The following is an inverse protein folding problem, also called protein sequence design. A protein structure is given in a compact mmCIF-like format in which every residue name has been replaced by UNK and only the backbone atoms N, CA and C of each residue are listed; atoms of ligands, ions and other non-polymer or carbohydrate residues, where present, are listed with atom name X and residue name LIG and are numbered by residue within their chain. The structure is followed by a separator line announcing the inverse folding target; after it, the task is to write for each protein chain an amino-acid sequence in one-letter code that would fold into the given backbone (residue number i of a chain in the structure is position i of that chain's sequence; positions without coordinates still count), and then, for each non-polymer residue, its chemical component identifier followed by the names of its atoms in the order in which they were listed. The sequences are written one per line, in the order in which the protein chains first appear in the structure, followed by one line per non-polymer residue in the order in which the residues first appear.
data_IF_277207272256
#
_entry.id   IF_277207272256
#
_cell.length_a   1.000
_cell.length_b   1.000
_cell.length_c   1.000
_cell.angle_alpha   90.00
_cell.angle_beta   90.00
_cell.angle_gamma   90.00
#
_symmetry.space_group_name_H-M   'P 1'
#
loop_
_entity.id
_entity.type
_entity.pdbx_description
1 polymer ?
#
# COMPACT_ATOMS: atom_id res chain seq x y z
N UNK A 1 -28.01 6.31 -20.29
CA UNK A 1 -28.03 7.83 -19.55
C UNK A 1 -27.41 7.56 -18.53
N UNK A 2 -28.25 6.42 -17.29
CA UNK A 2 -27.62 6.23 -16.18
C UNK A 2 -26.13 5.78 -16.38
N UNK A 3 -26.22 4.74 -17.30
CA UNK A 3 -24.79 3.74 -17.19
C UNK A 3 -23.77 4.60 -17.25
N UNK A 4 -23.70 5.16 -18.41
CA UNK A 4 -23.03 6.46 -18.59
C UNK A 4 -22.22 7.52 -17.46
N UNK A 5 -23.32 7.77 -16.79
CA UNK A 5 -22.84 8.55 -15.42
C UNK A 5 -22.15 8.04 -14.10
N UNK A 6 -22.99 6.57 -14.05
CA UNK A 6 -22.29 5.75 -13.29
C UNK A 6 -20.80 5.34 -13.47
N UNK A 7 -20.38 5.00 -14.77
CA UNK A 7 -19.00 5.01 -15.30
C UNK A 7 -18.35 6.11 -14.84
N UNK A 8 -18.89 7.33 -15.07
CA UNK A 8 -17.87 8.58 -15.11
C UNK A 8 -17.69 8.83 -13.34
N UNK A 9 -18.74 8.44 -12.60
CA UNK A 9 -18.19 8.90 -11.29
C UNK A 9 -17.26 7.50 -10.98
N UNK A 10 -17.08 6.20 -10.87
CA UNK A 10 -16.21 5.23 -10.99
C UNK A 10 -14.85 5.72 -11.79
N UNK A 11 -14.75 5.88 -12.81
CA UNK A 11 -13.51 6.79 -12.79
C UNK A 11 -13.16 7.97 -12.53
N UNK A 12 -13.92 9.01 -12.35
CA UNK A 12 -13.17 9.63 -11.54
C UNK A 12 -12.94 9.61 -10.04
N UNK A 13 -13.42 8.72 -9.23
CA UNK A 13 -13.06 8.54 -7.66
C UNK A 13 -11.72 7.44 -7.73
N UNK A 14 -11.56 6.64 -9.02
CA UNK A 14 -10.50 5.97 -9.55
C UNK A 14 -9.32 6.59 -9.48
N UNK A 15 -9.26 7.95 -10.43
CA UNK A 15 -8.51 9.00 -10.62
C UNK A 15 -8.34 9.34 -9.01
N UNK A 16 -9.14 10.21 -8.40
CA UNK A 16 -8.93 10.50 -7.36
C UNK A 16 -8.01 9.41 -6.23
N UNK A 17 -8.44 8.33 -6.49
CA UNK A 17 -7.61 7.35 -5.26
C UNK A 17 -5.93 6.65 -5.72
N UNK A 18 -5.61 6.77 -7.30
CA UNK A 18 -4.55 6.86 -7.68
C UNK A 18 -3.98 8.40 -7.25
N UNK A 19 -4.30 9.38 -7.52
CA UNK A 19 -3.72 10.56 -7.08
C UNK A 19 -3.22 10.06 -5.76
N UNK A 20 -3.63 10.37 -4.55
CA UNK A 20 -4.13 9.99 -3.73
C UNK A 20 -3.15 8.92 -3.29
N UNK A 21 -2.92 8.14 -3.86
CA UNK A 21 -1.87 6.67 -3.41
C UNK A 21 -0.47 7.26 -4.14
N UNK A 22 -0.56 7.81 -5.09
CA UNK A 22 0.83 8.61 -5.31
C UNK A 22 1.32 9.61 -4.77
N UNK A 23 0.72 10.56 -3.96
CA UNK A 23 1.13 11.83 -3.19
C UNK A 23 1.67 11.01 -2.09
N UNK A 24 1.09 9.97 -1.13
CA UNK A 24 1.66 9.44 -0.44
C UNK A 24 2.98 8.68 -1.06
N UNK A 25 2.96 7.76 -1.41
CA UNK A 25 3.91 7.03 -1.88
C UNK A 25 5.38 7.81 -2.22
N UNK A 26 5.08 8.91 -2.74
CA UNK A 26 6.11 9.81 -3.18
C UNK A 26 6.34 10.58 -1.92
N UNK A 27 5.85 10.87 -0.94
CA UNK A 27 6.20 11.45 0.54
C UNK A 27 6.49 10.64 1.02
N UNK A 28 6.44 9.16 1.14
CA UNK A 28 6.88 7.78 1.71
C UNK A 28 8.67 7.84 1.26
N UNK A 29 8.78 7.94 -0.13
CA UNK A 29 9.76 7.80 -0.92
C UNK A 29 10.88 9.02 -0.35
N UNK A 30 10.32 9.83 -0.54
CA UNK A 30 11.20 11.14 0.26
C UNK A 30 11.87 11.37 1.17
N UNK A 31 10.63 11.15 2.48
CA UNK A 31 11.08 10.65 3.72
C UNK A 31 11.89 9.49 4.09
N UNK A 32 12.13 8.13 3.45
CA UNK A 32 12.68 7.24 3.50
C UNK A 32 14.29 7.55 3.12
N UNK A 33 14.24 8.18 1.73
CA UNK A 33 15.01 8.60 1.36
C UNK A 33 16.44 9.60 2.09
N UNK A 34 15.90 10.73 2.88
CA UNK A 34 16.14 11.68 3.33
C UNK A 34 16.57 10.32 4.96
N UNK A 35 15.78 10.04 5.65
CA UNK A 35 16.67 8.81 6.41
C UNK A 35 17.51 7.83 6.38
N UNK A 36 17.67 7.41 5.18
CA UNK A 36 18.81 6.22 4.45
C UNK A 36 19.96 7.18 4.06
N UNK A 37 19.63 8.41 3.44
CA UNK A 37 20.79 9.20 3.28
C UNK A 37 21.37 9.61 4.07
N UNK A 38 21.01 10.01 5.25
CA UNK A 38 21.15 10.40 6.39
C UNK A 38 22.40 9.38 7.03
N UNK A 39 21.81 8.24 7.29
CA UNK A 39 22.65 6.97 7.81
C UNK A 39 23.82 6.64 6.63
N UNK A 40 23.87 6.38 5.57
CA UNK A 40 24.94 6.60 4.76
C UNK A 40 25.82 7.90 4.83
N UNK A 41 24.99 9.01 5.33
CA UNK A 41 26.24 10.06 5.58
C UNK A 41 27.00 10.16 6.94
N UNK A 42 26.72 9.29 7.85
CA UNK A 42 26.75 9.00 9.03
C UNK A 42 28.10 7.57 8.96
N UNK A 43 27.85 6.66 8.05
CA UNK A 43 28.85 5.89 7.68
C UNK A 43 28.18 4.72 8.38
N UNK A 44 26.76 4.50 9.02
CA UNK A 44 26.09 3.45 9.55
C UNK A 44 25.67 2.81 8.31
N UNK A 45 25.52 3.07 6.89
CA UNK A 45 24.97 2.38 5.91
C UNK A 45 25.69 2.45 4.68
N UNK A 46 26.05 1.62 4.16
CA UNK A 46 26.42 1.02 2.89
C UNK A 46 25.78 1.89 1.59
N UNK A 47 26.79 2.31 0.89
CA UNK A 47 26.12 3.28 -0.38
C UNK A 47 25.77 2.36 -1.09
N UNK A 48 26.18 1.12 -1.53
CA UNK A 48 25.31 0.40 -2.30
C UNK A 48 23.91 -0.38 -2.10
N UNK A 49 23.93 -0.46 -0.53
CA UNK A 49 22.56 -0.70 -0.14
C UNK A 49 21.60 0.90 -0.35
N UNK A 50 22.31 1.86 -0.62
CA UNK A 50 21.38 3.67 -0.82
C UNK A 50 21.01 3.28 -2.13
N UNK A 51 22.21 2.93 -2.75
CA UNK A 51 21.68 3.04 -4.91
C UNK A 51 20.51 2.10 -4.62
N UNK A 52 20.51 0.59 -4.58
CA UNK A 52 19.44 -0.13 -4.87
C UNK A 52 18.51 -0.16 -3.88
N UNK A 53 18.22 0.31 -3.04
CA UNK A 53 16.80 1.39 -2.61
C UNK A 53 16.55 2.78 -3.44
N UNK A 54 17.51 3.42 -3.88
CA UNK A 54 16.65 4.28 -4.64
C UNK A 54 16.76 3.86 -5.85
N UNK A 55 17.21 3.26 -6.75
CA UNK A 55 16.80 2.29 -8.12
C UNK A 55 15.21 1.52 -8.13
N UNK A 56 15.29 1.22 -6.79
CA UNK A 56 14.41 0.18 -7.08
C UNK A 56 12.93 1.25 -6.42
N UNK A 57 12.86 2.29 -5.53
CA UNK A 57 12.55 2.97 -4.71
C UNK A 57 11.98 4.00 -6.06
N UNK A 58 12.43 4.50 -6.78
CA UNK A 58 12.67 6.01 -8.12
C UNK A 58 12.15 5.32 -8.19
N UNK A 59 12.47 4.13 -9.12
CA UNK A 59 12.40 3.39 -10.43
C UNK A 59 11.01 3.07 -10.45
N UNK A 60 10.20 2.13 -9.85
CA UNK A 60 8.85 1.73 -9.43
C UNK A 60 8.40 3.19 -9.25
N UNK A 61 8.02 4.24 -8.56
CA UNK A 61 7.95 5.15 -8.81
C UNK A 61 7.50 5.51 -9.90
N UNK A 62 8.63 6.26 -10.91
CA UNK A 62 8.87 6.81 -11.81
C UNK A 62 7.71 5.57 -13.12
N UNK A 63 7.80 4.69 -13.24
CA UNK A 63 7.27 4.00 -13.89
C UNK A 63 6.09 4.03 -14.00
N UNK A 64 5.29 3.65 -12.64
CA UNK A 64 3.92 4.02 -12.18
C UNK A 64 3.61 5.30 -12.57
N UNK A 65 3.88 6.83 -12.35
CA UNK A 65 3.79 8.12 -12.70
C UNK A 65 3.59 8.21 -14.53
N UNK A 66 5.02 7.50 -14.98
CA UNK A 66 4.84 7.75 -16.53
C UNK A 66 3.46 6.39 -17.08
N UNK A 67 3.26 5.64 -16.55
CA UNK A 67 1.93 4.81 -17.11
C UNK A 67 0.61 5.25 -16.94
N UNK A 68 0.40 5.90 -15.67
CA UNK A 68 -0.64 6.62 -15.42
C UNK A 68 -0.79 8.06 -15.96
N UNK A 69 0.25 8.89 -16.35
CA UNK A 69 0.52 9.75 -17.45
C UNK A 69 -0.05 9.77 -19.13
N UNK A 70 0.88 8.19 -19.30
CA UNK A 70 0.06 7.58 -20.55
C UNK A 70 -1.44 7.10 -20.97
N UNK A 71 -1.36 6.35 -19.92
CA UNK A 71 -2.79 5.67 -20.04
C UNK A 71 -4.25 6.12 -19.19
N UNK A 72 -4.05 7.63 -18.78
CA UNK A 72 -4.72 8.16 -17.88
C UNK A 72 -5.05 8.16 -16.79
N UNK A 73 -5.53 8.96 -15.97
CA UNK A 73 -5.30 9.11 -14.64
C UNK A 73 -6.27 7.90 -13.62
N UNK A 74 -7.36 7.63 -14.58
CA UNK A 74 -7.73 6.24 -14.00
C UNK A 74 -7.89 5.39 -14.27
N UNK A 75 -6.67 5.05 -14.59
CA UNK A 75 -6.11 3.81 -14.74
C UNK A 75 -6.47 2.85 -13.71
N UNK A 76 -6.99 1.90 -14.51
CA UNK A 76 -7.09 0.64 -13.36
C UNK A 76 -6.19 -0.36 -12.22
N UNK A 77 -5.11 -0.31 -13.71
CA UNK A 77 -4.39 -1.63 -13.29
C UNK A 77 -2.73 -0.48 -12.19
N UNK A 78 -3.16 0.68 -12.19
CA UNK A 78 -2.34 1.62 -11.08
C UNK A 78 -2.10 1.11 -9.75
N UNK A 79 -3.27 0.36 -9.51
CA UNK A 79 -3.11 0.11 -7.69
C UNK A 79 -2.28 -1.03 -7.97
N UNK A 80 -2.37 -1.80 -8.46
CA UNK A 80 -1.34 -3.35 -8.90
C UNK A 80 -0.01 -2.86 -8.97
N UNK A 81 0.44 -2.00 -9.55
CA UNK A 81 1.65 -1.64 -9.79
C UNK A 81 2.33 -0.55 -9.02
N UNK A 82 1.27 0.64 -8.66
CA UNK A 82 1.95 1.25 -6.89
C UNK A 82 2.16 0.25 -5.77
N UNK A 83 1.04 -0.90 -5.91
CA UNK A 83 1.05 -2.14 -3.88
C UNK A 83 2.49 -3.13 -4.52
N UNK A 84 2.60 -3.35 -6.27
CA UNK A 84 4.25 -4.17 -5.78
C UNK A 84 4.81 -2.89 -6.11
N UNK A 85 4.96 -2.19 -6.44
CA UNK A 85 6.31 -1.48 -6.46
C UNK A 85 6.58 -1.04 -4.97
N UNK A 86 5.46 -0.59 -4.31
CA UNK A 86 5.98 -0.42 -2.78
C UNK A 86 6.28 -1.44 -2.05
N UNK A 87 6.10 -2.58 -2.70
CA UNK A 87 6.08 -4.12 -1.42
C UNK A 87 7.10 -4.24 -2.59
N UNK A 88 8.41 -4.16 -3.34
CA UNK A 88 9.50 -4.13 -3.51
C UNK A 88 10.44 -3.34 -3.00
N UNK A 89 9.80 -2.05 -2.94
CA UNK A 89 10.36 -1.09 -2.19
C UNK A 89 10.86 -1.45 -0.40
N UNK A 90 9.65 -2.07 -0.08
CA UNK A 90 9.84 -2.65 1.18
C UNK A 90 10.54 -4.13 1.64
N UNK A 91 10.47 -4.73 0.41
CA UNK A 91 11.56 -5.72 0.42
C UNK A 91 12.70 -5.64 0.62
N UNK A 92 13.71 -4.51 -0.06
CA UNK A 92 14.69 -3.85 0.03
C UNK A 92 15.50 -3.46 1.38
N UNK A 93 14.32 -2.58 2.04
CA UNK A 93 13.65 -2.15 3.24
C UNK A 93 14.37 -3.12 4.43
N UNK A 94 13.42 -4.57 3.96
CA UNK A 94 12.93 -5.46 5.37
C UNK A 94 14.23 -6.30 5.31
N UNK A 95 14.84 -6.29 4.48
CA UNK A 95 15.93 -7.91 4.26
C UNK A 95 17.32 -7.05 4.28
N UNK A 96 17.80 -5.85 4.48
CA UNK A 96 18.84 -4.70 4.62
C UNK A 96 19.06 -4.10 5.80
N UNK A 97 17.63 -3.45 6.32
CA UNK A 97 17.36 -2.84 7.53
C UNK A 97 17.54 -3.42 8.81
N UNK A 98 18.41 -3.55 9.44
CA UNK A 98 19.02 -4.33 10.93
C UNK A 98 18.13 -3.73 12.02
N UNK A 99 17.40 -2.84 11.62
CA UNK A 99 16.41 -2.35 12.41
C UNK A 99 15.08 -3.10 12.39
N UNK A 100 15.33 -3.03 14.17
CA UNK A 100 13.48 -3.71 14.51
C UNK A 100 12.74 -2.73 13.86
N UNK A 101 12.88 -1.81 13.21
CA UNK A 101 11.29 -0.39 13.16
C UNK A 101 10.87 -0.47 11.81
N UNK A 102 11.58 -1.52 10.80
CA UNK A 102 12.01 -1.84 9.27
C UNK A 102 10.58 -2.12 9.22
N UNK A 103 9.43 -3.21 10.07
CA UNK A 103 8.22 -3.13 9.52
C UNK A 103 6.95 -1.98 9.89
N UNK A 104 7.50 -1.06 10.73
CA UNK A 104 6.54 0.50 10.70
C UNK A 104 6.41 0.77 8.89
N UNK A 105 7.55 0.97 7.74
CA UNK A 105 7.26 1.23 6.59
C UNK A 105 6.10 0.83 5.81
N UNK A 106 5.55 -0.05 6.30
CA UNK A 106 4.70 -1.30 5.47
C UNK A 106 3.00 -0.21 5.76
N UNK A 107 2.79 0.19 7.28
CA UNK A 107 1.84 1.03 7.72
C UNK A 107 0.81 1.66 6.27
N UNK A 108 1.60 2.62 5.91
CA UNK A 108 0.79 3.56 5.55
C UNK A 108 0.26 2.61 4.08
N UNK A 109 1.19 2.34 3.56
CA UNK A 109 0.81 1.29 2.28
C UNK A 109 -0.98 0.30 2.55
N UNK A 110 -0.79 0.15 3.83
CA UNK A 110 -1.90 -0.61 4.25
C UNK A 110 -3.13 0.19 4.29
N UNK A 111 -2.99 1.38 4.71
CA UNK A 111 -3.79 2.57 4.90
C UNK A 111 -4.76 3.30 4.00
N UNK A 112 -3.17 2.77 2.71
CA UNK A 112 -3.80 3.53 1.24
C UNK A 112 -5.19 2.66 0.19
N UNK A 113 -5.15 1.19 0.66
CA UNK A 113 -5.39 0.25 0.38
C UNK A 113 -6.99 0.25 0.45
N UNK A 114 -7.38 1.19 1.36
CA UNK A 114 -8.84 1.35 1.70
C UNK A 114 -9.46 1.93 0.76
N UNK A 115 -8.62 3.28 0.11
CA UNK A 115 -9.11 3.86 -1.21
C UNK A 115 -9.47 3.04 -2.53
N UNK A 116 -9.51 1.78 -2.46
CA UNK A 116 -9.39 1.20 -3.96
C UNK A 116 -10.97 -0.09 -3.42
N UNK A 117 -11.34 0.07 -2.11
CA UNK A 117 -12.75 -0.35 -2.30
C UNK A 117 -12.44 -2.00 -2.23
N UNK A 118 -11.81 -2.69 -2.59
CA UNK A 118 -11.22 -4.26 -3.51
C UNK A 118 -10.45 -5.16 -2.60
N UNK A 119 -11.52 -5.56 -1.93
CA UNK A 119 -10.48 -6.62 -0.60
C UNK A 119 -10.17 -8.19 -0.76
N UNK A 120 -9.90 -8.24 -1.92
CA UNK A 120 -9.39 -9.34 -2.93
C UNK A 120 -8.05 -8.56 -3.36
N UNK A 121 -7.52 -7.77 -3.51
CA UNK A 121 -6.66 -6.82 -3.72
C UNK A 121 -5.83 -6.82 -1.85
N UNK A 122 -6.87 -5.84 -1.18
CA UNK A 122 -6.28 -6.30 0.19
C UNK A 122 -5.30 -7.30 0.56
N UNK A 123 -6.03 -8.41 0.46
CA UNK A 123 -5.87 -9.91 0.57
C UNK A 123 -4.63 -10.25 0.28
N UNK A 124 -4.71 -9.94 -1.13
CA UNK A 124 -3.26 -9.93 -2.19
C UNK A 124 -2.15 -9.45 -1.41
N UNK A 125 -1.83 -8.04 -1.04
CA UNK A 125 -0.96 -7.33 -0.76
C UNK A 125 -0.92 -7.74 1.05
N UNK A 126 -2.01 -8.50 1.49
CA UNK A 126 -0.99 -8.89 2.82
C UNK A 126 -0.14 -9.86 2.90
N UNK A 127 -0.99 -11.03 2.01
CA UNK A 127 0.02 -12.26 1.92
C UNK A 127 1.60 -11.78 1.40
N UNK A 128 2.13 -11.02 0.25
CA UNK A 128 2.75 -10.69 -0.21
C UNK A 128 3.63 -9.95 0.75
N UNK A 129 3.01 -9.14 1.79
CA UNK A 129 3.50 -8.58 3.18
C UNK A 129 3.96 -9.52 3.90
N UNK A 130 3.49 -10.13 4.07
CA UNK A 130 3.64 -11.21 5.16
C UNK A 130 4.89 -12.50 4.74
N UNK A 131 4.85 -12.73 3.28
CA UNK A 131 5.94 -13.64 3.23
C UNK A 131 6.86 -12.54 2.70
N UNK A 132 7.52 -11.17 2.46
CA UNK A 132 8.50 -10.49 2.87
C UNK A 132 8.78 -10.49 4.47
N UNK A 133 7.95 -9.90 5.24
CA UNK A 133 8.05 -10.32 6.62
C UNK A 133 9.16 -11.20 6.90
N UNK A 134 8.00 -12.98 6.64
CA UNK A 134 8.75 -13.94 7.20
C UNK A 134 10.39 -14.18 6.39
N UNK A 135 10.18 -13.61 5.40
CA UNK A 135 11.63 -14.28 4.60
C UNK A 135 12.46 -13.53 5.26
N UNK A 136 12.30 -12.05 5.29
CA UNK A 136 13.39 -11.20 5.82
C UNK A 136 14.35 -11.73 6.89
N UNK A 137 12.98 -11.90 8.27
CA UNK A 137 13.30 -12.61 9.32
C UNK A 137 13.92 -13.40 9.32
N UNK A 138 13.79 -14.96 8.46
CA UNK A 138 14.39 -16.30 8.23
C UNK A 138 15.91 -15.30 7.65
N UNK A 139 15.82 -14.39 7.02
CA UNK A 139 17.08 -14.00 6.28
C UNK A 139 18.08 -13.30 7.88
N UNK A 140 18.00 -12.75 8.14
CA UNK A 140 18.36 -12.08 9.82
C UNK A 140 18.81 -13.19 10.57
N UNK A 141 17.89 -13.89 11.06
CA UNK A 141 18.32 -15.47 11.41
C UNK A 141 19.54 -15.90 11.32
N UNK A 142 19.12 -16.96 10.09
CA UNK A 142 19.87 -17.35 8.99
C UNK A 142 21.78 -17.05 8.92
N UNK A 143 21.34 -15.91 8.30
CA UNK A 143 22.50 -14.62 7.63
C UNK A 143 23.00 -13.84 8.77
N UNK A 144 22.42 -13.29 9.25
CA UNK A 144 22.90 -12.34 9.95
C UNK A 144 23.11 -12.83 11.48
N UNK A 145 23.21 -13.81 11.95
CA UNK A 145 23.19 -14.73 13.10
C UNK A 145 22.21 -13.66 14.25
N UNK A 146 21.19 -13.11 14.00
CA UNK A 146 19.90 -12.34 14.76
C UNK A 146 19.07 -13.40 15.51
N UNK A 147 19.27 -14.52 16.01
CA UNK A 147 18.69 -15.79 16.17
C UNK A 147 17.60 -15.21 17.41
N UNK A 148 18.04 -14.40 18.53
CA UNK A 148 17.69 -13.90 19.36
C UNK A 148 16.35 -13.18 19.12
N UNK A 149 16.45 -12.25 18.11
CA UNK A 149 15.73 -11.55 17.54
C UNK A 149 14.37 -12.43 17.08
N UNK A 150 15.21 -12.89 16.11
CA UNK A 150 14.01 -14.14 15.30
C UNK A 150 12.83 -14.77 16.39
N UNK A 151 13.22 -15.09 17.47
CA UNK A 151 12.54 -15.80 18.72
C UNK A 151 12.22 -14.88 19.79
N UNK A 152 12.22 -13.27 19.25
CA UNK A 152 12.16 -12.66 20.58
C UNK A 152 10.26 -12.44 20.75
N UNK A 153 9.77 -11.61 21.64
CA UNK A 153 8.22 -11.27 21.55
C UNK A 153 8.21 -10.21 20.32
N UNK A 154 9.38 -9.18 20.19
CA UNK A 154 9.26 -8.29 19.18
C UNK A 154 9.17 -8.89 17.84
N UNK A 155 9.48 -9.79 17.49
CA UNK A 155 9.38 -10.88 16.02
C UNK A 155 7.92 -11.05 16.15
N UNK A 156 7.57 -11.57 16.93
CA UNK A 156 5.75 -11.76 17.23
C UNK A 156 5.11 -11.02 17.17
N UNK A 157 5.29 -9.54 17.83
CA UNK A 157 4.69 -8.58 17.85
C UNK A 157 4.26 -7.80 16.36
N UNK A 158 5.37 -7.68 15.84
CA UNK A 158 5.25 -7.03 14.18
C UNK A 158 4.89 -8.25 13.08
N UNK A 159 4.53 -8.96 13.33
CA UNK A 159 3.61 -9.94 12.55
C UNK A 159 2.33 -9.74 13.26
N UNK A 160 1.76 -9.55 14.40
CA UNK A 160 0.80 -9.19 14.97
C UNK A 160 0.45 -8.04 14.40
N UNK A 161 0.96 -7.14 14.86
CA UNK A 161 0.74 -5.57 14.53
C UNK A 161 0.75 -5.64 12.44
N UNK A 162 0.74 -6.00 11.80
CA UNK A 162 0.77 -6.16 10.13
C UNK A 162 -0.71 -6.96 10.38
N UNK A 163 -0.81 -7.82 10.78
CA UNK A 163 -1.86 -8.50 10.13
C UNK A 163 -3.13 -7.96 10.93
N UNK A 164 -3.02 -7.36 12.28
CA UNK A 164 -3.99 -6.46 13.07
C UNK A 164 -4.57 -5.19 12.17
N UNK A 165 -3.22 -4.40 11.47
CA UNK A 165 -3.77 -3.35 10.05
C UNK A 165 -4.62 -4.25 9.82
N UNK A 166 -4.02 -5.17 8.57
CA UNK A 166 -4.52 -5.81 7.35
C UNK A 166 -5.95 -6.17 7.47
N UNK A 167 -6.25 -6.72 8.77
CA UNK A 167 -7.78 -6.97 9.49
C UNK A 167 -8.59 -5.96 9.59
N UNK A 168 -8.18 -4.93 10.11
CA UNK A 168 -8.73 -3.83 10.66
C UNK A 168 -8.97 -3.29 8.86
N UNK A 169 -8.52 -2.92 8.05
CA UNK A 169 -7.65 -2.27 6.57
C UNK A 169 -9.31 -3.18 5.97
N UNK A 170 -9.09 -4.14 6.11
CA UNK A 170 -10.30 -5.37 5.22
C UNK A 170 -11.56 -5.49 5.96
N UNK A 171 -11.51 -4.93 7.33
CA UNK A 171 -13.27 -4.45 7.73
C UNK A 171 -13.55 -2.84 7.08
N UNK A 172 -12.92 -2.41 7.40
CA UNK A 172 -13.23 -1.11 7.27
C UNK A 172 -13.72 -0.86 5.40
N UNK A 173 -12.97 -1.27 4.87
CA UNK A 173 -13.70 -1.51 3.34
C UNK A 173 -14.85 -2.56 3.38
N UNK A 174 -14.95 -3.08 3.97
CA UNK A 174 -16.04 -3.66 3.68
C UNK A 174 -17.55 -2.78 4.44
N UNK A 175 -17.16 -2.16 5.27
CA UNK A 175 -18.06 -1.43 5.92
C UNK A 175 -18.31 0.02 4.73
N UNK A 176 -17.15 0.39 4.10
CA UNK A 176 -17.54 1.33 2.98
C UNK A 176 -17.97 0.47 2.33
N UNK A 177 -18.33 -0.70 1.45
CA UNK A 177 -18.84 -0.56 0.31
C UNK A 177 -20.21 -1.07 0.74
N UNK A 178 -20.60 -1.83 2.28
CA UNK A 178 -22.07 -2.13 2.40
C UNK A 178 -22.84 -0.52 2.67
N UNK A 179 -22.04 0.33 3.16
CA UNK A 179 -22.58 1.76 3.09
C UNK A 179 -22.55 2.33 2.27
N UNK A 180 -22.14 2.32 1.36
CA UNK A 180 -22.42 2.82 -0.08
C UNK A 180 -23.48 2.25 -1.13
N UNK A 181 -23.48 0.74 -0.75
CA UNK A 181 -24.45 0.13 -1.42
C UNK A 181 -26.03 0.39 -0.51
N UNK A 182 -25.96 0.40 0.62
CA UNK A 182 -26.78 1.16 1.27
C UNK A 182 -27.39 2.83 0.79
N UNK A 183 -26.63 3.35 0.64
CA UNK A 183 -26.77 4.73 0.15
C UNK A 183 -27.69 4.80 -1.15
N UNK A 184 -27.03 4.02 -1.88
CA UNK A 184 -27.29 3.90 -3.46
C UNK A 184 -28.45 3.23 -3.60
N UNK A 185 -29.55 2.18 -3.13
CA UNK A 185 -30.38 1.78 -2.86
C UNK A 185 -31.31 2.89 -2.27
N UNK A 186 -30.89 3.68 -1.44
CA UNK A 186 -31.91 4.97 -0.20
C UNK A 186 -32.41 5.24 -1.98
N UNK A 187 -31.44 6.17 -2.33
CA UNK A 187 -31.55 7.22 -3.51
C UNK A 187 -32.61 6.88 -4.29
N UNK A 188 -32.19 5.50 -4.90
CA UNK A 188 -33.18 4.75 -5.74
C UNK A 188 -34.47 4.50 -5.26
N UNK A 189 -34.54 4.04 -4.12
CA UNK A 189 -36.03 4.39 -3.75
C UNK A 189 -36.99 5.94 -3.61
N UNK A 190 -36.03 6.53 -3.43
CA UNK A 190 -36.35 8.38 -3.32
C UNK A 190 -36.57 8.12 -4.93
N UNK A 191 -36.36 7.88 -5.48
CA UNK A 191 -36.48 8.79 -6.95
C UNK A 191 -37.24 7.80 -7.40
N UNK A 192 -37.59 6.99 -7.46
CA UNK A 192 -38.93 5.80 -7.82
C UNK A 192 -40.29 5.97 -7.25
N UNK A 193 -40.08 6.53 -6.02
CA UNK A 193 -41.23 7.27 -5.25
C UNK A 193 -41.69 8.48 -6.06
N UNK A 194 -40.80 9.66 -5.73
CA UNK A 194 -40.94 10.93 -6.82
C UNK A 194 -41.36 10.79 -8.25
N UNK A 195 -40.78 9.75 -8.45
CA UNK A 195 -41.59 9.74 -10.22
C UNK A 195 -43.18 8.83 -10.22
N UNK A 196 -43.66 8.10 -8.94
CA UNK A 196 -44.87 7.50 -9.17
C UNK A 196 -45.81 8.49 -8.42
N UNK A 197 -45.41 9.95 -8.64
CA UNK A 197 -46.35 11.16 -7.39
C UNK A 197 -46.28 12.09 -8.74
N UNK A 198 -45.76 12.24 -9.84
CA UNK A 198 -45.87 12.99 -11.19
C UNK A 198 -47.19 12.38 -12.14
#
# INVERSE_FOLDING_TARGET
MRKNMQKYDEEFFRAKANRMAGIVWLALIVIITIFYGSKVHSGKLSANFFAIYAVVGWGTFLVAGILCKVKGPAYDRYRWIAGIGYILLYSVIAWVSLDEISFVFILPLISILVLYKDPKFVRIMMWLTVFVLASSNVYKGMVKGMMDFVSSAECVLQFAIVLCSYACTNMAIRHLVASDGALTGSIENNLNLSLIHI
#
